data_IF_643719019355
#
_entry.id   IF_643719019355
#
_cell.length_a   1.000
_cell.length_b   1.000
_cell.length_c   1.000
_cell.angle_alpha   90.00
_cell.angle_beta   90.00
_cell.angle_gamma   90.00
#
_symmetry.space_group_name_H-M   'P 1'
#
loop_
_entity.id
_entity.type
_entity.pdbx_description
1 polymer ?
#
# COMPACT_ATOMS: atom_id res chain seq x y z
N UNK A 1 10.24 -15.18 6.31
CA UNK A 1 10.47 -14.78 7.90
C UNK A 1 9.32 -13.93 7.72
N UNK A 2 9.00 -13.52 9.36
CA UNK A 2 7.77 -12.82 9.51
C UNK A 2 7.44 -11.43 9.05
N UNK A 3 7.09 -10.19 8.72
CA UNK A 3 6.62 -9.41 8.06
C UNK A 3 7.68 -8.17 9.19
N UNK A 4 7.54 -8.04 10.37
CA UNK A 4 8.21 -7.08 10.99
C UNK A 4 9.87 -7.48 10.71
N UNK A 5 10.74 -8.77 10.95
CA UNK A 5 11.40 -9.10 11.09
C UNK A 5 11.67 -8.62 9.76
N UNK A 6 11.07 -8.80 8.08
CA UNK A 6 11.65 -8.47 6.93
C UNK A 6 11.41 -7.26 6.82
N UNK A 7 11.11 -6.45 7.11
CA UNK A 7 11.10 -4.93 6.69
C UNK A 7 12.05 -4.45 7.27
N UNK A 8 12.80 -4.99 8.95
CA UNK A 8 13.88 -4.75 9.52
C UNK A 8 14.74 -4.88 9.13
N UNK A 9 14.77 -5.91 8.53
CA UNK A 9 16.15 -6.73 7.92
C UNK A 9 16.72 -5.76 6.25
N UNK A 10 15.08 -5.00 6.28
CA UNK A 10 15.35 -4.48 4.04
C UNK A 10 15.61 -3.31 4.21
N UNK A 11 15.34 -2.47 5.10
CA UNK A 11 15.68 -1.03 5.39
C UNK A 11 16.74 -0.28 5.01
N UNK A 12 17.85 -0.88 4.78
CA UNK A 12 19.15 -0.38 4.82
C UNK A 12 19.10 -0.43 2.89
N UNK A 13 18.33 -0.65 2.35
CA UNK A 13 18.49 -0.99 1.03
C UNK A 13 16.87 -0.98 0.12
N UNK A 14 16.00 -0.81 1.14
CA UNK A 14 14.45 -0.42 0.60
C UNK A 14 14.46 0.73 -0.80
N UNK A 15 14.54 1.48 0.31
CA UNK A 15 14.58 2.61 -1.12
C UNK A 15 15.10 2.72 -2.11
N UNK A 16 15.87 1.72 -2.49
CA UNK A 16 17.06 1.53 -3.65
C UNK A 16 16.46 0.48 -4.72
N UNK A 17 15.29 -0.35 -4.06
CA UNK A 17 14.73 -1.47 -4.51
C UNK A 17 13.31 -1.33 -4.87
N UNK A 18 12.49 -0.48 -4.30
CA UNK A 18 11.24 -0.58 -4.37
C UNK A 18 10.72 0.77 -5.46
N UNK A 19 9.84 0.24 -6.18
CA UNK A 19 9.84 1.11 -7.56
C UNK A 19 8.77 1.85 -7.25
N UNK A 20 8.82 3.55 -7.50
CA UNK A 20 7.35 4.07 -7.99
C UNK A 20 6.01 4.19 -8.73
N UNK A 21 6.87 2.88 -9.94
CA UNK A 21 5.75 2.50 -10.88
C UNK A 21 5.15 1.69 -10.60
N UNK A 22 5.51 0.59 -9.19
CA UNK A 22 4.96 -0.23 -8.44
C UNK A 22 3.52 0.77 -8.02
N UNK A 23 3.40 1.66 -7.25
CA UNK A 23 1.87 2.04 -6.07
C UNK A 23 1.75 3.35 -7.15
N UNK A 24 3.22 4.09 -6.62
CA UNK A 24 2.92 5.84 -6.74
C UNK A 24 2.26 6.21 -8.01
N UNK A 25 2.49 5.72 -9.28
CA UNK A 25 1.93 5.82 -10.48
C UNK A 25 0.44 5.56 -10.83
N UNK A 26 -0.15 4.45 -10.57
CA UNK A 26 -1.59 4.02 -9.78
C UNK A 26 -2.24 5.13 -9.39
N UNK A 27 -1.55 5.57 -8.20
CA UNK A 27 -2.34 6.87 -7.63
C UNK A 27 -2.56 8.34 -8.19
N UNK A 28 -1.40 8.73 -9.29
CA UNK A 28 -1.59 9.45 -10.25
C UNK A 28 -2.94 9.23 -11.75
N UNK A 29 -3.05 8.16 -11.58
CA UNK A 29 -4.20 7.16 -13.01
C UNK A 29 -5.80 7.53 -12.16
N UNK A 30 -6.03 7.48 -10.94
CA UNK A 30 -6.92 7.44 -10.05
C UNK A 30 -7.49 8.84 -10.20
N UNK A 31 -9.04 8.74 -10.76
CA UNK A 31 -9.86 9.86 -11.18
C UNK A 31 -10.95 10.25 -9.95
N UNK A 32 -11.47 9.30 -9.89
CA UNK A 32 -12.47 9.60 -8.31
C UNK A 32 -12.23 9.68 -7.12
N UNK A 33 -10.62 10.03 -6.99
CA UNK A 33 -10.48 10.29 -5.25
C UNK A 33 -10.15 12.06 -4.99
N UNK A 34 -10.57 12.90 -4.29
CA UNK A 34 -10.61 13.61 -3.99
C UNK A 34 -8.96 13.42 -3.17
N UNK A 35 -7.98 14.02 -3.06
CA UNK A 35 -6.68 14.25 -2.84
C UNK A 35 -6.45 15.62 -1.58
N UNK A 36 -7.68 15.49 -0.99
CA UNK A 36 -7.31 17.00 -0.02
C UNK A 36 -7.76 16.07 1.61
N UNK A 37 -7.63 17.26 2.36
CA UNK A 37 -8.14 17.19 4.28
C UNK A 37 -7.09 16.55 4.82
N UNK A 38 -7.63 15.34 5.46
CA UNK A 38 -6.87 14.23 6.19
C UNK A 38 -6.73 13.60 6.20
N UNK A 39 -5.74 12.74 6.05
CA UNK A 39 -5.53 11.25 5.33
C UNK A 39 -4.84 10.50 6.52
N UNK A 40 -5.38 9.21 6.77
CA UNK A 40 -4.64 7.45 7.64
C UNK A 40 -3.86 6.83 6.52
N UNK A 41 -2.56 6.92 6.58
CA UNK A 41 -1.50 6.21 5.69
C UNK A 41 -1.12 5.07 6.58
N UNK A 42 -2.28 3.55 6.20
CA UNK A 42 -1.86 2.26 6.80
C UNK A 42 -0.73 1.78 6.21
N UNK A 43 -0.01 1.22 7.00
CA UNK A 43 1.54 1.16 6.14
C UNK A 43 2.29 1.41 5.61
N UNK A 44 2.63 2.62 6.57
CA UNK A 44 3.08 3.92 6.07
C UNK A 44 4.73 3.89 5.57
N UNK A 45 5.02 2.34 5.69
CA UNK A 45 6.63 1.94 5.77
C UNK A 45 7.40 3.37 6.16
N UNK A 46 8.87 3.62 4.92
CA UNK A 46 9.35 5.19 4.77
C UNK A 46 8.62 6.12 4.58
N UNK A 47 7.39 6.24 4.07
CA UNK A 47 6.92 7.28 4.12
C UNK A 47 6.49 7.91 2.05
N UNK A 48 7.30 6.97 1.81
CA UNK A 48 6.99 7.03 0.25
C UNK A 48 5.34 7.88 -0.49
N UNK A 49 4.44 7.03 -0.19
CA UNK A 49 2.72 7.56 -0.21
C UNK A 49 2.47 8.95 0.24
N UNK A 50 2.88 8.81 1.79
CA UNK A 50 2.68 10.19 2.31
C UNK A 50 3.46 11.28 1.67
N UNK A 51 4.33 11.35 1.00
CA UNK A 51 5.38 12.44 0.27
C UNK A 51 4.43 13.00 -1.01
N UNK A 52 3.82 11.53 -1.53
CA UNK A 52 3.08 11.46 -2.56
C UNK A 52 1.88 12.49 -2.41
N UNK A 53 1.03 12.19 -1.43
CA UNK A 53 0.29 12.56 -0.79
C UNK A 53 0.27 14.43 -0.46
N UNK A 54 1.39 14.84 0.18
CA UNK A 54 1.87 15.73 0.62
C UNK A 54 2.58 17.05 -0.81
N UNK A 55 2.47 16.37 -1.80
CA UNK A 55 2.70 16.94 -3.30
C UNK A 55 1.27 17.19 -3.77
N UNK A 56 0.28 16.13 -3.51
CA UNK A 56 -1.33 16.34 -3.72
C UNK A 56 -2.15 17.48 -3.12
N UNK A 57 -1.88 17.90 -2.12
CA UNK A 57 -2.59 18.81 -1.10
C UNK A 57 -3.26 18.28 -0.33
N UNK A 58 -2.96 17.34 0.15
CA UNK A 58 -3.04 16.90 1.43
C UNK A 58 -2.76 17.07 2.96
N UNK A 59 -3.51 17.85 3.32
CA UNK A 59 -3.03 19.07 4.53
C UNK A 59 -2.36 18.01 6.01
N UNK A 60 -3.10 17.44 6.52
CA UNK A 60 -2.99 16.60 7.40
C UNK A 60 -2.31 14.90 7.13
N UNK A 61 -1.71 14.51 7.90
CA UNK A 61 -1.02 12.94 7.57
C UNK A 61 -0.61 11.94 8.75
N UNK A 62 -1.30 11.20 9.38
CA UNK A 62 -1.42 10.18 10.49
C UNK A 62 -0.73 8.87 10.01
N UNK A 63 0.75 8.20 9.95
CA UNK A 63 0.76 7.31 9.43
C UNK A 63 1.10 6.27 10.69
N UNK A 64 0.78 5.01 10.26
CA UNK A 64 0.95 3.84 11.12
C UNK A 64 1.51 2.64 10.62
N UNK A 65 2.72 2.18 11.08
CA UNK A 65 3.51 1.33 10.51
C UNK A 65 3.81 -0.39 11.60
N UNK A 66 3.96 -1.19 11.49
CA UNK A 66 4.33 -2.39 12.45
C UNK A 66 5.85 -2.39 12.67
N UNK A 67 6.54 -1.71 11.44
CA UNK A 67 8.06 -1.67 11.74
C UNK A 67 9.05 -0.57 12.53
N UNK A 68 9.31 -0.45 13.65
CA UNK A 68 9.64 1.29 13.87
C UNK A 68 10.83 0.91 13.30
N UNK A 69 11.68 0.83 12.91
CA UNK A 69 12.95 0.92 11.46
C UNK A 69 12.33 1.66 10.47
N UNK A 70 11.51 1.48 10.22
CA UNK A 70 10.60 1.93 8.62
C UNK A 70 10.02 3.21 9.30
N UNK A 71 9.71 3.58 10.54
CA UNK A 71 9.15 4.67 10.75
C UNK A 71 10.28 5.26 11.43
N UNK A 72 11.13 5.20 11.22
CA UNK A 72 12.46 5.87 11.81
C UNK A 72 12.83 6.94 10.18
N UNK A 73 12.76 6.13 9.43
CA UNK A 73 13.62 6.66 8.10
C UNK A 73 12.61 7.52 7.93
N UNK A 74 10.73 7.41 7.89
CA UNK A 74 9.47 7.92 7.52
C UNK A 74 9.53 9.23 8.41
N UNK A 75 9.69 9.59 9.93
CA UNK A 75 10.12 10.87 10.16
C UNK A 75 11.02 11.40 10.00
N UNK A 76 12.71 11.05 9.15
CA UNK A 76 13.59 12.03 8.59
C UNK A 76 12.66 12.24 7.15
N UNK A 77 12.33 11.61 6.72
CA UNK A 77 11.26 12.06 5.34
C UNK A 77 10.64 13.30 5.59
N UNK A 78 10.26 13.21 6.93
CA UNK A 78 9.07 14.25 7.21
C UNK A 78 7.61 14.82 6.65
N UNK A 79 7.03 13.38 5.69
CA UNK A 79 6.16 13.76 5.22
C UNK A 79 4.60 13.55 5.85
N UNK A 80 5.09 13.01 6.90
CA UNK A 80 3.78 12.64 8.02
C UNK A 80 3.69 13.94 9.32
N UNK A 81 2.43 14.25 9.59
CA UNK A 81 2.46 14.89 11.39
C UNK A 81 2.73 14.06 12.42
N UNK A 82 1.83 12.78 12.54
CA UNK A 82 1.93 11.77 13.11
C UNK A 82 2.54 10.34 13.26
N UNK A 83 3.31 9.59 13.80
CA UNK A 83 3.84 8.50 13.26
C UNK A 83 3.83 7.35 14.04
N UNK A 84 2.76 6.47 14.87
CA UNK A 84 2.39 5.33 15.61
C UNK A 84 3.15 4.02 14.98
N UNK A 85 3.63 2.84 15.77
CA UNK A 85 3.86 1.57 15.72
C UNK A 85 2.90 1.26 15.73
N UNK A 86 2.04 0.33 14.82
CA UNK A 86 0.45 -0.59 15.03
C UNK A 86 0.42 -1.46 13.91
N UNK A 87 -0.74 -2.00 14.33
CA UNK A 87 -1.01 -2.96 13.54
C UNK A 87 -2.58 -2.34 12.22
N UNK A 88 -2.34 -2.29 10.82
CA UNK A 88 -2.94 -1.53 10.23
C UNK A 88 -4.41 -2.41 10.50
N UNK A 89 -4.75 -3.75 11.43
CA UNK A 89 -5.81 -3.86 11.52
C UNK A 89 -6.65 -3.66 12.67
N UNK A 90 -5.54 -2.83 13.33
CA UNK A 90 -6.27 -1.89 14.78
C UNK A 90 -4.91 -1.07 14.92
N UNK A 91 -5.28 0.36 14.29
CA UNK A 91 -4.31 1.17 14.34
C UNK A 91 -4.42 1.81 15.43
N UNK A 92 -5.85 1.99 16.63
CA UNK A 92 -5.45 3.10 17.16
C UNK A 92 -5.87 4.67 16.98
N UNK A 93 -6.13 4.81 15.82
CA UNK A 93 -6.86 5.97 15.56
C UNK A 93 -8.01 6.52 15.74
N UNK A 94 -8.26 7.87 15.45
CA UNK A 94 -9.41 8.27 15.53
C UNK A 94 -10.66 7.90 14.63
N UNK A 95 -11.93 7.21 14.88
CA UNK A 95 -12.75 6.87 14.26
C UNK A 95 -13.31 8.14 13.46
N UNK A 96 -13.38 8.22 12.03
CA UNK A 96 -14.51 8.97 11.52
C UNK A 96 -13.85 10.42 11.30
N UNK A 97 -12.66 10.24 11.00
CA UNK A 97 -11.36 11.74 11.37
C UNK A 97 -10.97 11.53 9.79
N UNK A 98 -10.77 10.63 9.26
CA UNK A 98 -10.56 11.18 8.01
C UNK A 98 -11.18 10.99 6.82
N UNK A 99 -11.01 11.60 5.82
CA UNK A 99 -11.16 12.44 4.92
C UNK A 99 -10.81 11.46 3.53
N UNK A 100 -9.65 10.33 3.57
CA UNK A 100 -9.05 9.83 2.94
C UNK A 100 -8.43 8.43 3.77
N UNK A 101 -8.52 7.08 3.59
CA UNK A 101 -7.56 6.33 4.01
C UNK A 101 -6.80 5.63 3.03
N UNK A 102 -5.26 5.32 2.90
CA UNK A 102 -4.82 4.99 2.23
C UNK A 102 -3.88 3.98 2.78
N UNK A 103 -3.63 2.39 2.30
CA UNK A 103 -2.41 1.41 1.97
C UNK A 103 -2.13 0.98 0.98
N UNK A 104 -0.83 0.73 0.99
CA UNK A 104 0.02 0.55 0.10
C UNK A 104 1.10 -0.78 0.24
N UNK A 105 0.57 -1.62 -0.66
CA UNK A 105 1.85 -3.03 -0.34
C UNK A 105 1.80 -3.10 0.94
N UNK A 106 0.67 -3.33 1.25
CA UNK A 106 0.65 -4.44 2.86
C UNK A 106 -0.29 -5.43 2.67
N UNK A 107 -1.44 -5.52 1.79
CA UNK A 107 -1.85 -6.53 1.48
C UNK A 107 -2.16 -8.07 1.49
N UNK A 108 -1.03 -8.18 1.09
CA UNK A 108 0.43 -9.49 0.93
C UNK A 108 0.95 -9.91 1.62
N UNK A 109 0.83 -9.44 3.15
CA UNK A 109 1.45 -10.00 4.61
C UNK A 109 0.04 -9.92 5.25
N UNK A 110 -1.15 -9.97 4.83
CA UNK A 110 -2.17 -9.96 5.94
C UNK A 110 -2.47 -11.37 5.63
N UNK A 111 -3.48 -12.06 6.32
CA UNK A 111 -3.69 -13.94 6.19
C UNK A 111 -5.18 -13.43 5.66
N UNK A 112 -5.77 -12.22 6.14
CA UNK A 112 -7.28 -11.66 5.71
C UNK A 112 -7.54 -10.57 5.41
N UNK A 113 -7.97 -9.76 4.74
CA UNK A 113 -8.28 -8.71 4.28
C UNK A 113 -9.68 -7.95 5.22
N UNK A 114 -10.48 -8.54 5.54
CA UNK A 114 -11.66 -7.95 6.45
C UNK A 114 -11.24 -6.95 7.53
N UNK A 115 -10.03 -7.82 8.21
CA UNK A 115 -9.42 -6.39 9.43
C UNK A 115 -9.48 -5.45 9.18
N UNK A 116 -8.19 -4.83 7.60
CA UNK A 116 -8.03 -3.72 7.16
C UNK A 116 -8.78 -2.88 6.46
N UNK A 117 -9.73 -3.97 5.73
CA UNK A 117 -11.25 -3.28 4.60
C UNK A 117 -11.98 -2.80 6.27
N UNK A 118 -12.11 -3.51 7.52
CA UNK A 118 -13.15 -2.83 8.32
C UNK A 118 -12.34 -1.84 9.28
N UNK A 119 -11.24 -1.67 9.64
CA UNK A 119 -10.34 -0.32 10.81
C UNK A 119 -10.39 0.52 9.13
N UNK A 120 -10.13 0.96 8.11
CA UNK A 120 -10.49 1.82 7.12
C UNK A 120 -11.61 2.19 7.31
N UNK A 121 -12.83 1.47 7.24
CA UNK A 121 -14.32 1.98 7.48
C UNK A 121 -14.47 2.77 8.70
N UNK A 122 -13.67 1.99 9.85
CA UNK A 122 -13.56 2.19 10.98
C UNK A 122 -13.41 4.05 11.07
N UNK A 123 -12.25 4.53 10.64
CA UNK A 123 -11.37 5.36 10.56
C UNK A 123 -12.11 6.40 9.40
N UNK A 124 -12.48 5.74 8.55
CA UNK A 124 -12.72 7.26 7.74
C UNK A 124 -14.17 7.81 7.42
N UNK A 125 -14.66 9.18 7.38
CA UNK A 125 -15.94 10.04 7.52
C UNK A 125 -16.83 9.45 7.09
N UNK A 126 -18.15 9.41 7.14
CA UNK A 126 -19.31 9.28 6.27
C UNK A 126 -18.55 10.10 4.81
N UNK A 127 -18.93 9.75 3.51
CA UNK A 127 -18.53 10.24 2.63
C UNK A 127 -16.73 9.96 1.85
N UNK A 128 -16.19 9.47 3.14
CA UNK A 128 -14.77 9.45 2.88
C UNK A 128 -14.32 8.59 2.25
N UNK A 129 -13.01 8.49 1.64
CA UNK A 129 -12.75 7.37 0.68
C UNK A 129 -11.64 6.60 1.41
N UNK A 130 -11.33 5.27 0.70
CA UNK A 130 -10.22 4.66 1.06
C UNK A 130 -9.29 4.15 -0.14
N UNK A 131 -7.76 4.34 -0.41
CA UNK A 131 -7.39 3.84 -1.63
C UNK A 131 -6.67 2.66 -0.92
N UNK A 132 -6.47 1.54 -1.76
CA UNK A 132 -5.49 0.23 -1.69
C UNK A 132 -4.70 -0.08 -3.03
N UNK A 133 -3.83 -0.06 -2.84
CA UNK A 133 -2.49 -0.35 -3.89
C UNK A 133 -1.97 -1.95 -4.14
N UNK A 134 -2.28 -2.58 -4.15
CA UNK A 134 -2.01 -4.02 -4.10
C UNK A 134 -0.68 -4.41 -5.16
N UNK A 135 -0.05 -5.81 -4.52
CA UNK A 135 0.26 -6.59 -6.17
C UNK A 135 -0.62 -7.12 -7.21
N UNK A 136 -0.59 -6.94 -8.08
CA UNK A 136 -1.71 -7.98 -8.88
C UNK A 136 -1.43 -9.65 -8.61
N UNK A 137 -2.49 -10.55 -8.27
CA UNK A 137 -2.48 -11.71 -8.12
C UNK A 137 -1.91 -12.53 -8.83
N UNK A 138 -2.40 -12.17 -10.40
CA UNK A 138 -1.52 -12.82 -11.47
C UNK A 138 -0.27 -12.68 -11.59
N UNK A 139 0.70 -11.27 -11.64
CA UNK A 139 1.77 -11.23 -11.10
C UNK A 139 2.32 -12.56 -10.59
N UNK A 140 2.19 -12.47 -8.79
CA UNK A 140 2.46 -13.53 -8.31
C UNK A 140 2.35 -14.79 -8.41
N UNK A 141 1.18 -15.15 -9.15
CA UNK A 141 1.31 -16.04 -9.19
C UNK A 141 1.93 -16.78 -10.59
N UNK A 142 1.89 -15.82 -11.38
CA UNK A 142 2.75 -16.38 -12.75
C UNK A 142 4.31 -16.45 -12.91
N UNK A 143 4.61 -15.24 -11.57
CA UNK A 143 6.27 -15.80 -11.28
C UNK A 143 6.52 -16.59 -10.35
N UNK A 144 5.21 -16.75 -9.56
CA UNK A 144 5.85 -17.79 -7.84
C UNK A 144 6.98 -16.79 -7.09
N UNK A 145 6.98 -15.42 -6.88
CA UNK A 145 8.04 -14.28 -6.20
C UNK A 145 6.71 -13.91 -5.39
N UNK A 146 7.31 -13.88 -4.00
CA UNK A 146 6.77 -13.60 -3.08
C UNK A 146 7.67 -12.40 -2.82
N UNK A 147 7.22 -11.33 -1.76
CA UNK A 147 8.04 -10.41 -1.18
C UNK A 147 9.45 -10.61 -0.80
N UNK A 148 10.25 -10.34 -1.64
CA UNK A 148 11.76 -10.65 -1.33
C UNK A 148 12.85 -9.42 -1.84
N UNK A 149 13.58 -9.34 -0.75
CA UNK A 149 15.16 -8.82 -1.33
C UNK A 149 16.42 -9.78 -1.32
N UNK A 150 17.19 -8.58 -1.33
CA UNK A 150 18.53 -9.73 -1.06
C UNK A 150 19.45 -8.90 0.37
N UNK A 151 19.49 -9.64 0.96
CA UNK A 151 19.94 -9.65 2.10
C UNK A 151 21.62 -9.37 2.10
N UNK A 152 22.16 -8.93 3.44
CA UNK A 152 23.01 -8.27 3.13
C UNK A 152 24.61 -9.22 3.20
N UNK A 153 24.72 -10.42 2.79
CA UNK A 153 25.13 -11.51 2.36
C UNK A 153 25.45 -11.73 1.12
N UNK A 154 24.14 -10.79 0.20
CA UNK A 154 23.39 -11.56 -1.01
C UNK A 154 22.95 -12.09 -1.26
N UNK A 155 22.43 -13.11 -0.27
CA UNK A 155 21.67 -14.30 0.01
C UNK A 155 20.01 -13.81 -0.30
N UNK A 156 19.07 -14.30 -0.93
CA UNK A 156 17.61 -13.80 -1.06
C UNK A 156 17.02 -14.38 0.06
N UNK A 157 16.36 -13.53 0.00
CA UNK A 157 15.42 -13.33 1.93
C UNK A 157 13.93 -12.99 1.03
N UNK A 158 12.76 -13.54 1.74
CA UNK A 158 11.47 -13.44 1.41
C UNK A 158 10.74 -13.22 2.88
N UNK A 159 9.94 -12.58 2.38
CA UNK A 159 8.99 -11.73 3.74
C UNK A 159 7.64 -13.12 3.27
N UNK A 160 7.06 -13.31 4.74
CA UNK A 160 5.36 -14.25 4.41
C UNK A 160 5.02 -13.23 3.68
N UNK A 161 4.13 -13.89 2.27
CA UNK A 161 3.24 -13.44 1.33
C UNK A 161 2.22 -14.59 1.10
N UNK A 162 0.68 -13.59 1.46
CA UNK A 162 -0.48 -14.26 0.68
C UNK A 162 -0.90 -14.04 -0.27
N UNK A 163 -1.61 -14.50 -1.05
CA UNK A 163 -2.43 -14.32 -2.56
C UNK A 163 -3.60 -14.00 -2.21
N UNK A 164 -3.72 -12.58 -2.22
CA UNK A 164 -5.67 -12.33 -2.91
C UNK A 164 -5.72 -11.90 -3.60
N UNK A 165 -7.07 -12.79 -4.80
CA UNK A 165 -7.30 -12.50 -5.23
C UNK A 165 -8.70 -11.07 -6.09
N UNK A 166 -8.37 -10.36 -7.11
CA UNK A 166 -9.44 -9.52 -6.78
C UNK A 166 -10.62 -9.58 -6.36
N UNK A 167 -11.18 -10.80 -6.33
CA UNK A 167 -12.60 -11.10 -5.85
C UNK A 167 -12.54 -11.29 -4.27
N UNK A 168 -12.01 -11.28 -3.86
CA UNK A 168 -11.33 -11.36 -2.44
C UNK A 168 -11.43 -9.64 -1.73
N UNK A 169 -10.57 -9.08 -2.73
CA UNK A 169 -10.44 -7.36 -2.06
C UNK A 169 -11.96 -7.23 -2.43
N UNK A 170 -12.69 -7.14 -3.45
CA UNK A 170 -14.33 -7.19 -4.08
C UNK A 170 -14.82 -7.28 -2.55
N UNK A 171 -14.62 -8.81 -2.01
CA UNK A 171 -15.61 -9.28 -1.20
C UNK A 171 -15.66 -8.68 0.24
N UNK A 172 -13.93 -8.26 0.87
CA UNK A 172 -13.88 -7.44 1.66
C UNK A 172 -14.67 -6.16 2.17
N UNK A 173 -14.45 -5.52 0.42
CA UNK A 173 -14.73 -4.00 0.29
C UNK A 173 -16.08 -4.09 0.66
N UNK A 174 -17.26 -5.22 0.11
CA UNK A 174 -18.44 -5.07 0.12
C UNK A 174 -18.78 -5.39 1.56
N UNK A 175 -18.27 -6.34 2.21
CA UNK A 175 -18.65 -6.87 3.33
C UNK A 175 -18.68 -5.86 4.61
N UNK A 176 -17.39 -5.11 4.29
CA UNK A 176 -17.38 -3.89 5.21
C UNK A 176 -18.06 -2.93 5.20
N UNK A 177 -19.09 -2.68 3.78
CA UNK A 177 -19.68 -1.79 3.65
C UNK A 177 -19.16 -0.18 2.58
N UNK A 178 -18.25 -0.69 2.28
CA UNK A 178 -17.42 0.21 0.94
C UNK A 178 -18.26 0.20 -0.49
N UNK A 179 -18.47 1.18 -1.03
CA UNK A 179 -18.61 1.08 -2.24
C UNK A 179 -17.21 1.61 -3.26
N UNK A 180 -17.29 0.36 -3.87
CA UNK A 180 -16.18 0.26 -5.10
C UNK A 180 -16.38 1.55 -6.07
N UNK A 181 -15.81 2.83 -6.11
CA UNK A 181 -16.24 3.76 -6.87
C UNK A 181 -14.81 3.66 -8.22
N UNK A 182 -13.59 2.98 -8.30
CA UNK A 182 -12.80 2.67 -9.30
C UNK A 182 -11.85 1.64 -8.92
N UNK A 183 -10.94 1.00 -10.05
CA UNK A 183 -10.48 -0.05 -9.92
C UNK A 183 -9.66 0.08 -11.16
N UNK A 184 -7.74 0.34 -10.85
CA UNK A 184 -7.17 0.29 -11.76
C UNK A 184 -5.84 -0.65 -11.85
N UNK A 185 -5.60 -0.84 -13.19
CA UNK A 185 -4.67 -2.37 -13.36
C UNK A 185 -3.29 -1.25 -13.80
N UNK A 186 -2.00 -1.75 -12.95
CA UNK A 186 -0.87 -1.44 -13.82
C UNK A 186 -0.17 -2.02 -14.44
N UNK A 187 0.44 -2.35 -15.55
CA UNK A 187 0.66 -3.36 -16.47
C UNK A 187 2.43 -2.83 -16.97
N UNK A 188 3.03 -4.13 -17.07
CA UNK A 188 4.55 -3.82 -17.32
C UNK A 188 4.52 -3.45 -18.59
N UNK A 189 5.45 -1.87 -18.17
CA UNK A 189 5.46 -0.97 -19.49
C UNK A 189 6.90 -0.46 -20.04
N UNK A 190 7.20 0.41 -20.72
CA UNK A 190 8.14 0.78 -20.82
C UNK A 190 9.19 1.44 -20.14
N UNK A 191 8.29 1.96 -19.22
CA UNK A 191 8.48 2.48 -17.68
C UNK A 191 9.26 1.16 -16.99
N UNK A 192 8.62 0.37 -17.09
CA UNK A 192 8.91 -0.82 -16.10
C UNK A 192 10.44 -1.53 -16.92
N UNK A 193 9.96 -1.43 -18.06
CA UNK A 193 11.56 -2.26 -18.76
C UNK A 193 12.32 -1.39 -19.12
N UNK A 194 12.52 -0.14 -19.06
CA UNK A 194 13.33 0.89 -18.88
C UNK A 194 14.69 0.60 -17.64
N UNK A 195 13.85 0.41 -16.30
CA UNK A 195 14.56 0.14 -15.14
C UNK A 195 14.93 -1.74 -14.77
N UNK A 196 14.13 -2.03 -15.38
CA UNK A 196 14.04 -3.87 -15.12
C UNK A 196 13.87 -4.55 -16.38
N UNK A 197 15.11 -4.42 -17.14
CA UNK A 197 14.89 -5.19 -19.20
C UNK A 197 14.81 -6.55 -18.80
N UNK A 198 14.99 -7.48 -17.75
CA UNK A 198 14.79 -8.84 -17.71
C UNK A 198 12.96 -9.20 -18.00
N UNK A 199 12.32 -7.92 -17.58
CA UNK A 199 10.84 -8.11 -17.57
C UNK A 199 10.20 -7.91 -18.83
N UNK A 200 10.73 -7.58 -19.81
CA UNK A 200 10.76 -7.78 -21.44
C UNK A 200 9.56 -9.31 -21.53
N UNK A 201 9.92 -10.26 -20.85
CA UNK A 201 8.96 -11.28 -21.31
C UNK A 201 7.86 -11.21 -20.50
N UNK A 202 7.93 -10.56 -19.41
CA UNK A 202 5.88 -10.01 -18.78
C UNK A 202 5.54 -8.94 -19.28
N UNK A 203 5.94 -8.33 -20.18
CA UNK A 203 5.33 -7.12 -21.16
C UNK A 203 4.15 -7.29 -21.08
N UNK A 204 2.88 -6.68 -20.85
CA UNK A 204 1.45 -6.18 -20.67
C UNK A 204 0.99 -7.17 -19.54
N UNK A 205 1.60 -8.02 -18.79
CA UNK A 205 1.43 -8.45 -17.70
C UNK A 205 1.36 -7.46 -16.73
N UNK A 206 -0.45 -7.63 -16.14
CA UNK A 206 -0.30 -6.75 -14.75
C UNK A 206 0.69 -6.87 -13.95
N UNK A 207 0.48 -5.95 -12.81
CA UNK A 207 1.58 -6.27 -11.71
C UNK A 207 1.26 -5.58 -10.94
N UNK A 208 0.23 -4.46 -10.34
CA UNK A 208 -0.39 -3.87 -9.55
C UNK A 208 -1.89 -3.64 -9.83
N UNK A 209 -2.61 -3.63 -8.50
CA UNK A 209 -4.17 -3.08 -8.82
C UNK A 209 -4.07 -1.76 -8.11
N UNK A 210 -4.99 -1.00 -7.91
CA UNK A 210 -5.57 0.21 -6.94
C UNK A 210 -7.21 0.04 -7.11
N UNK A 211 -7.68 0.05 -5.57
CA UNK A 211 -9.10 0.28 -5.68
C UNK A 211 -9.02 1.28 -4.84
N UNK A 212 -9.93 2.17 -5.39
CA UNK A 212 -11.05 3.60 -4.62
C UNK A 212 -12.24 3.10 -4.39
N UNK A 213 -12.12 3.06 -3.07
CA UNK A 213 -13.47 2.74 -2.25
C UNK A 213 -14.30 4.18 -1.48
N UNK A 214 -14.92 4.14 -1.72
CA UNK A 214 -16.09 4.92 -0.98
C UNK A 214 -16.65 4.93 -0.39
N UNK A 215 -16.51 5.50 1.04
CA UNK A 215 -17.96 5.34 2.36
C UNK A 215 -19.36 5.88 2.05
N UNK A 216 -20.26 5.44 1.99
CA UNK A 216 -22.04 6.23 1.72
C UNK A 216 -21.64 6.91 2.77
N UNK A 217 -22.59 8.21 2.88
CA UNK A 217 -22.58 9.17 3.26
C UNK A 217 -23.90 9.03 4.83
#
# INVERSE_FOLDING_TARGET
>A
MDVRTGYREWVPTYEDTVQDAMDIALLDDLGSVDWAGRAADLGCGTGRTAAWLRAHGVEHIDGVDLTPEMLEVARERGAHDTLREGDVAATGLESGAYDLVVASLVDEHLESLHPLYAEAMRLARPGGAFVLVCFHPHFIMATGMPTHFTGPSGEPLAIATHVHLLSDHVTAGLDSGWTLAEMREGVIDDRWIAVKPKWERLRHHPISVAYAWRRPA
#
